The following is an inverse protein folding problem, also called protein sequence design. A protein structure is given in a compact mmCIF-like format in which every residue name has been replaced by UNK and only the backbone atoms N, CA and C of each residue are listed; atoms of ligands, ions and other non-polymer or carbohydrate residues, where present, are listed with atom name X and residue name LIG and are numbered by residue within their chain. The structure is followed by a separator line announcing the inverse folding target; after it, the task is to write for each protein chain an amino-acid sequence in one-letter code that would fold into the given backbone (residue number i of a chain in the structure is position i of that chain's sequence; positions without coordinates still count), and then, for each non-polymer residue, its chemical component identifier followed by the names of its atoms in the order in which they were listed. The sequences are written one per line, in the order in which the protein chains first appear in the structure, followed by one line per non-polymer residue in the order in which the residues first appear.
data_IF_525670346211
#
_entry.id   IF_525670346211
#
_cell.length_a   1.000
_cell.length_b   1.000
_cell.length_c   1.000
_cell.angle_alpha   90.00
_cell.angle_beta   90.00
_cell.angle_gamma   90.00
#
_symmetry.space_group_name_H-M   'P 1'
#
loop_
_entity.id
_entity.type
_entity.pdbx_description
1 polymer ?
#
# COMPACT_ATOMS: atom_id res chain seq x y z
N UNK A 1 2.26 6.08 34.29
CA UNK A 1 1.59 4.74 32.80
C UNK A 1 2.55 5.71 32.02
N UNK A 2 3.16 4.86 31.46
CA UNK A 2 3.14 5.34 29.59
C UNK A 2 2.11 5.12 29.29
N UNK A 3 1.34 5.90 28.48
CA UNK A 3 0.59 5.15 27.73
C UNK A 3 0.82 4.90 26.44
N UNK A 4 0.51 2.96 26.36
CA UNK A 4 0.54 1.78 25.35
C UNK A 4 0.26 3.28 24.35
N UNK A 5 1.41 3.11 23.38
CA UNK A 5 1.41 3.91 22.32
C UNK A 5 0.62 2.72 20.99
N UNK A 6 -1.01 3.13 20.71
CA UNK A 6 -1.18 2.59 19.66
C UNK A 6 -0.40 2.96 17.99
N UNK A 7 -0.19 1.51 17.43
CA UNK A 7 0.74 1.21 16.58
C UNK A 7 -0.23 1.53 15.36
N UNK A 8 -0.10 2.15 14.83
CA UNK A 8 -0.32 2.47 13.30
C UNK A 8 -0.21 1.98 11.69
N UNK A 9 -1.04 1.92 11.14
CA UNK A 9 -0.28 1.44 9.44
C UNK A 9 -0.89 2.15 8.47
N UNK A 10 -0.56 2.27 7.68
CA UNK A 10 -1.07 2.27 5.89
C UNK A 10 -1.49 0.91 5.44
N UNK A 11 -2.80 0.80 4.00
CA UNK A 11 -2.89 0.43 3.60
C UNK A 11 -2.62 0.49 1.73
N UNK A 12 -1.77 -0.20 1.01
CA UNK A 12 -1.78 -0.01 -0.06
C UNK A 12 -2.55 -0.67 -0.91
N UNK A 13 -2.78 -0.83 -2.14
CA UNK A 13 -3.75 -1.84 -3.21
C UNK A 13 -5.10 -2.31 -1.92
N UNK A 14 -5.47 -2.00 -1.11
CA UNK A 14 -6.42 -2.32 0.01
C UNK A 14 -7.89 -3.16 0.07
N UNK A 15 -7.58 -3.76 -1.46
CA UNK A 15 -9.32 -3.97 -2.23
C UNK A 15 -10.14 -3.50 -0.79
N UNK A 16 -10.86 -4.18 -0.59
CA UNK A 16 -12.16 -4.19 0.63
C UNK A 16 -11.98 -3.83 1.81
N UNK A 17 -10.40 -3.90 2.24
CA UNK A 17 -10.19 -4.15 3.38
C UNK A 17 -9.79 -5.06 4.48
N UNK A 18 -9.78 -6.60 3.45
CA UNK A 18 -10.07 -7.77 4.38
C UNK A 18 -9.02 -8.07 4.64
N UNK A 19 -7.63 -8.16 3.66
CA UNK A 19 -6.15 -8.35 4.18
C UNK A 19 -5.65 -8.12 5.20
N UNK A 20 -6.14 -6.31 5.77
CA UNK A 20 -5.25 -5.49 7.18
C UNK A 20 -6.69 -6.11 7.83
N UNK A 21 -7.45 -6.90 8.18
CA UNK A 21 -8.56 -6.68 8.88
C UNK A 21 -7.62 -7.29 10.34
N UNK A 22 -7.05 -8.50 10.24
CA UNK A 22 -6.31 -8.48 11.46
C UNK A 22 -5.58 -7.33 12.05
N UNK A 23 -5.05 -6.48 11.74
CA UNK A 23 -4.22 -4.99 12.28
C UNK A 23 -5.08 -4.40 13.18
N UNK A 24 -6.50 -4.28 12.53
CA UNK A 24 -7.70 -3.52 13.53
C UNK A 24 -8.03 -4.63 14.82
N UNK A 25 -8.15 -5.66 14.64
CA UNK A 25 -8.69 -6.49 15.47
C UNK A 25 -7.09 -6.27 16.34
N UNK A 26 -6.30 -5.99 16.70
CA UNK A 26 -4.71 -6.02 17.15
C UNK A 26 -4.84 -4.63 17.63
N UNK A 27 -6.11 -3.61 17.40
CA UNK A 27 -5.89 -2.33 18.18
C UNK A 27 -5.26 -1.45 17.16
N UNK A 28 -4.42 -1.68 15.79
CA UNK A 28 -3.58 -0.94 15.70
C UNK A 28 -4.47 -0.02 14.68
N UNK A 29 -4.56 1.58 14.52
CA UNK A 29 -4.95 2.62 13.88
C UNK A 29 -4.85 2.31 12.22
N UNK A 30 -5.64 2.67 11.70
CA UNK A 30 -5.32 2.83 10.07
C UNK A 30 -5.83 4.76 9.22
N UNK A 31 -4.55 4.88 9.43
CA UNK A 31 -4.08 6.34 8.58
C UNK A 31 -4.18 6.49 7.94
N UNK A 32 -4.26 6.12 6.70
CA UNK A 32 -4.37 5.73 5.45
C UNK A 32 -4.64 4.55 4.61
N UNK A 33 -5.93 4.57 3.65
CA UNK A 33 -5.81 2.99 2.56
C UNK A 33 -5.85 3.53 1.22
N UNK A 34 -5.31 3.28 0.41
CA UNK A 34 -5.45 3.38 -0.70
C UNK A 34 -6.37 2.22 -1.49
N UNK A 35 -6.94 2.59 -2.23
CA UNK A 35 -7.29 1.60 -3.46
C UNK A 35 -8.16 2.15 -4.94
N UNK A 36 -7.59 1.13 -6.27
CA UNK A 36 -8.07 1.90 -7.32
C UNK A 36 -9.39 2.22 -7.83
N UNK A 37 -10.55 1.81 -6.78
CA UNK A 37 -11.67 1.01 -7.21
C UNK A 37 -12.41 1.47 -6.02
N UNK A 38 -13.49 2.79 -6.28
CA UNK A 38 -14.11 3.69 -5.34
C UNK A 38 -14.93 2.62 -4.69
N UNK A 39 -15.72 2.26 -5.26
CA UNK A 39 -17.15 1.04 -4.80
C UNK A 39 -15.99 0.14 -3.49
N UNK A 40 -14.97 -0.50 -3.71
CA UNK A 40 -14.38 -1.23 -2.63
C UNK A 40 -13.66 -0.24 -1.59
N UNK A 41 -13.57 0.80 -1.90
CA UNK A 41 -13.42 2.16 -0.36
C UNK A 41 -14.61 1.99 0.26
N UNK A 42 -15.82 2.38 -0.56
CA UNK A 42 -17.28 2.45 0.28
C UNK A 42 -17.49 1.32 1.37
N UNK A 43 -16.61 -0.21 0.41
CA UNK A 43 -17.05 -0.80 1.71
C UNK A 43 -15.94 -0.70 2.84
N UNK A 44 -14.71 -0.65 2.65
CA UNK A 44 -13.72 0.31 3.80
C UNK A 44 -14.56 0.92 4.65
N UNK A 45 -14.96 2.00 4.11
CA UNK A 45 -15.78 3.21 5.02
C UNK A 45 -16.97 2.55 5.91
N UNK A 46 -17.75 1.89 5.17
CA UNK A 46 -18.30 1.22 6.19
C UNK A 46 -18.57 0.48 7.03
N UNK A 47 -17.09 -0.07 6.97
CA UNK A 47 -16.38 -0.98 8.02
C UNK A 47 -15.25 0.15 8.73
N UNK A 48 -15.51 1.96 8.66
CA UNK A 48 -14.95 2.50 9.47
C UNK A 48 -13.56 1.96 9.63
N UNK A 49 -12.53 1.73 8.70
CA UNK A 49 -11.09 1.44 8.77
C UNK A 49 -10.55 2.29 9.24
N UNK A 50 -10.34 3.69 8.21
CA UNK A 50 -9.34 4.42 9.18
C UNK A 50 -10.29 5.37 10.13
N UNK A 51 -9.23 6.14 10.73
CA UNK A 51 -9.51 7.05 11.97
C UNK A 51 -10.52 8.73 11.62
N UNK A 52 -9.48 9.22 10.35
CA UNK A 52 -10.15 10.04 9.70
C UNK A 52 -10.71 9.55 8.66
N UNK A 53 -11.92 10.26 7.81
CA UNK A 53 -12.31 10.12 6.47
C UNK A 53 -11.43 10.58 5.49
N UNK A 54 -10.41 11.73 5.56
CA UNK A 54 -9.68 11.71 4.86
C UNK A 54 -8.34 10.67 4.74
N UNK A 55 -8.42 9.94 5.26
CA UNK A 55 -7.20 9.00 5.01
C UNK A 55 -7.60 7.98 3.86
N UNK A 56 -9.06 7.65 3.13
CA UNK A 56 -9.44 7.00 2.56
C UNK A 56 -9.19 7.33 1.18
N UNK A 57 -8.31 7.05 0.46
CA UNK A 57 -7.73 7.99 -0.85
C UNK A 57 -8.05 7.19 -2.28
N UNK A 58 -9.36 6.88 -2.80
CA UNK A 58 -9.54 6.11 -4.01
C UNK A 58 -8.66 6.48 -5.27
N UNK A 59 -8.17 6.08 -5.66
CA UNK A 59 -7.42 6.25 -7.46
C UNK A 59 -6.19 5.48 -7.30
N UNK A 60 -5.62 5.44 -8.72
CA UNK A 60 -3.91 5.24 -8.98
C UNK A 60 -3.11 5.64 -8.33
N UNK A 61 -2.20 4.53 -7.82
CA UNK A 61 -1.30 4.99 -7.17
C UNK A 61 0.10 5.51 -7.92
N UNK A 62 0.05 5.35 -9.32
CA UNK A 62 1.04 6.01 -9.96
C UNK A 62 0.82 7.24 -10.27
N UNK A 63 -0.35 8.11 -9.69
CA UNK A 63 -0.43 9.16 -10.01
C UNK A 63 0.15 10.09 -8.55
N UNK A 64 1.29 11.31 -8.89
CA UNK A 64 1.81 11.78 -8.27
C UNK A 64 0.75 12.52 -6.99
N UNK A 65 -0.48 13.04 -7.23
CA UNK A 65 -1.43 13.58 -7.18
C UNK A 65 -1.78 12.14 -5.38
N UNK A 66 -1.98 11.23 -6.30
CA UNK A 66 -2.77 10.51 -5.35
C UNK A 66 -1.47 10.23 -4.01
N UNK A 67 -0.19 9.98 -4.25
CA UNK A 67 1.30 9.60 -3.62
C UNK A 67 0.96 10.55 -2.15
N UNK A 68 0.51 12.10 -2.81
CA UNK A 68 0.82 13.27 -2.43
C UNK A 68 -0.12 13.48 -1.25
N UNK A 69 -1.51 12.88 -1.73
CA UNK A 69 -2.61 12.59 -0.84
C UNK A 69 -2.05 11.94 0.62
N UNK A 70 -1.31 10.72 0.27
CA UNK A 70 -0.76 9.95 1.55
C UNK A 70 -0.19 10.75 2.18
N UNK A 71 1.10 11.31 1.74
CA UNK A 71 1.93 12.28 2.10
C UNK A 71 1.12 12.98 3.55
N UNK A 72 0.17 13.58 2.25
CA UNK A 72 -0.56 14.81 3.15
C UNK A 72 -1.28 13.96 4.37
N UNK A 73 -1.62 13.07 4.70
CA UNK A 73 -2.54 12.39 5.65
C UNK A 73 -2.03 12.44 6.38
N UNK A 74 -0.46 11.87 6.45
CA UNK A 74 0.54 11.35 7.28
C UNK A 74 0.81 12.70 8.09
N UNK A 75 0.87 13.72 7.28
CA UNK A 75 1.32 15.07 7.80
C UNK A 75 0.34 15.36 9.00
N UNK A 76 -0.87 15.39 8.57
CA UNK A 76 -2.39 15.91 9.24
C UNK A 76 -2.27 15.26 10.86
N UNK A 77 -1.84 13.41 10.45
CA UNK A 77 -2.00 13.03 11.79
C UNK A 77 -0.88 13.25 12.67
N UNK A 78 0.48 13.62 12.12
CA UNK A 78 1.48 13.65 12.63
C UNK A 78 1.26 15.55 13.65
N UNK A 79 0.64 16.34 13.38
CA UNK A 79 -0.46 17.60 13.60
C UNK A 79 -1.12 17.39 14.95
N UNK A 80 -1.78 16.53 14.51
CA UNK A 80 -2.63 15.93 15.52
C UNK A 80 -2.00 15.03 16.91
N UNK A 81 -1.14 15.18 17.14
CA UNK A 81 0.19 15.03 18.13
C UNK A 81 0.47 13.38 18.03
N UNK A 82 0.17 12.82 16.98
CA UNK A 82 0.33 11.23 16.92
C UNK A 82 1.79 11.03 16.27
N UNK A 83 2.68 9.74 16.44
CA UNK A 83 3.73 9.85 15.94
C UNK A 83 3.27 9.27 14.28
N UNK A 84 4.36 9.05 13.87
CA UNK A 84 4.97 8.47 12.65
C UNK A 84 4.17 7.18 12.30
N UNK A 85 4.19 6.51 10.99
CA UNK A 85 3.57 5.19 10.38
C UNK A 85 4.69 3.96 11.34
N UNK A 86 4.26 3.20 11.79
CA UNK A 86 4.83 1.92 12.43
C UNK A 86 4.67 0.50 11.11
N UNK A 87 3.56 0.62 10.27
CA UNK A 87 3.29 -0.43 9.43
C UNK A 87 2.78 0.06 8.01
N UNK A 88 3.65 -0.19 7.26
CA UNK A 88 2.71 -0.22 5.71
C UNK A 88 2.99 -1.56 5.23
N UNK A 89 1.97 -1.94 4.58
CA UNK A 89 1.65 -2.83 4.12
C UNK A 89 1.05 -2.94 2.74
N UNK A 90 1.17 -3.48 1.74
CA UNK A 90 1.24 -3.15 0.47
C UNK A 90 0.50 -5.18 -0.18
N UNK A 91 -0.06 -4.97 -0.89
CA UNK A 91 -0.52 -6.26 -1.97
C UNK A 91 -0.84 -5.94 -3.21
N UNK A 92 0.12 -5.19 -4.12
CA UNK A 92 0.09 -5.07 -5.26
C UNK A 92 -0.76 -6.47 -6.29
N UNK A 93 -1.49 -5.78 -7.09
CA UNK A 93 -2.32 -7.22 -7.97
C UNK A 93 -1.35 -8.00 -8.59
N UNK A 94 -2.00 -9.51 -8.38
CA UNK A 94 -0.34 -10.22 -9.21
C UNK A 94 -0.95 -10.46 -10.80
N UNK A 95 -1.89 -9.93 -11.19
CA UNK A 95 -1.88 -10.20 -12.71
C UNK A 95 -0.91 -10.59 -13.73
N UNK A 96 0.16 -9.78 -13.53
CA UNK A 96 1.19 -10.21 -14.68
C UNK A 96 1.94 -10.72 -13.84
N UNK A 97 1.88 -11.96 -12.61
CA UNK A 97 2.55 -13.02 -12.17
C UNK A 97 2.64 -14.71 -12.32
N UNK A 98 1.07 -14.85 -12.90
CA UNK A 98 0.07 -16.11 -13.25
C UNK A 98 1.57 -16.89 -14.51
N UNK A 99 2.00 -17.76 -14.11
CA UNK A 99 2.89 -18.58 -14.56
C UNK A 99 2.10 -19.37 -15.44
N UNK A 100 0.92 -19.31 -15.98
CA UNK A 100 0.27 -19.89 -17.36
C UNK A 100 0.58 -19.30 -17.98
N UNK A 101 0.70 -17.30 -18.17
CA UNK A 101 1.05 -16.94 -19.22
C UNK A 101 2.64 -16.77 -19.58
N UNK A 102 2.95 -17.82 -20.66
CA UNK A 102 3.86 -17.70 -21.44
C UNK A 102 4.52 -16.44 -22.13
N UNK A 103 3.48 -15.61 -22.19
CA UNK A 103 3.92 -14.12 -23.42
C UNK A 103 3.90 -13.23 -22.25
N UNK A 104 4.62 -12.83 -22.17
CA UNK A 104 4.68 -11.59 -21.42
C UNK A 104 4.75 -10.68 -22.32
N UNK A 105 4.11 -9.34 -22.27
CA UNK A 105 3.70 -8.32 -23.07
C UNK A 105 3.99 -6.66 -22.09
N UNK A 106 4.55 -6.02 -22.73
CA UNK A 106 4.93 -4.51 -21.98
C UNK A 106 3.98 -4.64 -20.73
N UNK A 107 2.46 -4.68 -21.37
CA UNK A 107 1.47 -4.42 -20.40
C UNK A 107 1.83 -5.29 -18.76
N UNK A 108 2.24 -6.26 -19.05
CA UNK A 108 2.45 -6.84 -17.44
C UNK A 108 3.84 -6.39 -16.84
N UNK A 109 4.68 -5.95 -17.43
CA UNK A 109 5.60 -5.24 -16.82
C UNK A 109 5.63 -4.01 -16.59
N UNK A 110 4.77 -3.63 -16.99
CA UNK A 110 4.32 -1.89 -16.38
C UNK A 110 3.23 -2.69 -15.09
N UNK A 111 2.44 -3.73 -15.25
CA UNK A 111 1.58 -4.39 -13.73
C UNK A 111 2.93 -4.36 -12.68
N UNK A 112 4.00 -4.40 -13.14
CA UNK A 112 4.87 -4.74 -11.71
C UNK A 112 5.57 -3.97 -11.71
N UNK A 113 5.70 -2.26 -12.27
CA UNK A 113 5.81 -1.46 -12.14
C UNK A 113 5.44 -1.43 -10.34
N UNK A 114 4.09 -1.42 -10.37
CA UNK A 114 3.54 -1.14 -8.93
C UNK A 114 3.43 -1.49 -7.95
N UNK A 115 4.80 -2.57 -7.39
CA UNK A 115 5.78 -2.96 -6.89
C UNK A 115 6.67 -1.98 -6.36
N UNK A 116 7.22 -1.12 -6.99
CA UNK A 116 8.24 -0.03 -7.53
C UNK A 116 7.64 0.96 -6.62
N UNK A 117 6.52 1.08 -7.24
CA UNK A 117 5.20 2.62 -6.60
C UNK A 117 5.29 2.20 -4.81
N UNK A 118 5.03 1.21 -4.57
CA UNK A 118 5.14 0.71 -3.22
C UNK A 118 6.23 0.81 -2.59
N UNK A 119 7.61 0.03 -3.01
CA UNK A 119 9.26 0.86 -2.45
C UNK A 119 9.22 1.95 -2.55
N UNK A 120 9.09 3.08 -3.51
CA UNK A 120 8.92 4.76 -3.27
C UNK A 120 8.44 5.16 -2.29
N UNK A 121 7.01 5.07 -2.19
CA UNK A 121 6.32 5.39 -0.95
C UNK A 121 6.51 4.76 0.50
N UNK A 122 7.29 3.74 0.76
CA UNK A 122 8.20 2.84 1.95
C UNK A 122 9.47 3.61 2.21
N UNK A 123 10.09 3.63 1.02
CA UNK A 123 11.81 4.42 1.12
C UNK A 123 11.78 6.08 1.58
N UNK A 124 10.39 6.73 1.05
CA UNK A 124 10.12 8.43 1.51
C UNK A 124 8.97 8.38 3.03
N UNK A 125 8.73 7.08 3.42
CA UNK A 125 7.59 7.29 4.47
C UNK A 125 8.41 6.72 5.75
N UNK A 126 9.67 5.72 5.24
CA UNK A 126 10.28 5.11 6.34
C UNK A 126 9.52 4.59 7.82
N UNK A 127 8.60 3.67 7.56
CA UNK A 127 8.11 2.91 8.62
C UNK A 127 8.97 2.23 9.38
N UNK A 128 8.23 1.76 10.79
CA UNK A 128 9.08 0.60 11.00
C UNK A 128 9.35 -0.72 10.60
N UNK A 129 7.98 -1.29 9.81
CA UNK A 129 8.01 -2.09 9.52
C UNK A 129 6.74 -1.84 7.93
N UNK A 130 7.69 -2.86 7.15
CA UNK A 130 6.48 -3.20 5.52
C UNK A 130 6.46 -4.93 5.34
N UNK A 131 5.48 -4.72 5.22
CA UNK A 131 4.83 -6.26 4.67
C UNK A 131 4.25 -6.09 2.77
N UNK A 132 5.27 -6.88 1.85
CA UNK A 132 4.22 -7.01 1.14
C UNK A 132 3.41 -8.96 0.76
N UNK A 133 2.50 -8.31 0.22
CA UNK A 133 1.81 -9.85 0.26
C UNK A 133 1.13 -10.21 -1.09
N UNK A 134 1.77 -11.54 -1.34
CA UNK A 134 1.89 -11.56 -2.91
C UNK A 134 2.07 -12.86 -3.07
N UNK A 135 1.91 -13.89 -4.50
CA UNK A 135 1.87 -15.11 -4.99
C UNK A 135 3.55 -15.47 -4.56
N UNK A 136 4.13 -17.29 -4.56
CA UNK A 136 5.40 -16.72 -4.11
C UNK A 136 6.27 -16.92 -5.26
N UNK A 137 5.58 -16.76 -6.68
CA UNK A 137 6.15 -16.27 -8.15
C UNK A 137 6.71 -14.73 -7.96
N UNK A 138 6.12 -14.41 -6.99
CA UNK A 138 6.30 -12.93 -7.32
C UNK A 138 7.73 -12.38 -7.11
N UNK A 139 9.16 -13.12 -6.26
CA UNK A 139 10.37 -12.97 -6.20
C UNK A 139 11.07 -12.91 -7.65
N UNK A 140 10.35 -13.79 -8.37
CA UNK A 140 11.34 -14.09 -9.64
C UNK A 140 10.27 -13.02 -10.94
N UNK A 141 9.64 -12.24 -10.70
CA UNK A 141 9.05 -11.63 -11.59
C UNK A 141 9.69 -10.34 -11.90
N UNK A 142 9.52 -9.98 -13.34
CA UNK A 142 10.44 -8.34 -13.99
C UNK A 142 9.71 -7.32 -13.70
N UNK A 143 10.42 -6.50 -13.16
CA UNK A 143 9.60 -4.77 -12.82
C UNK A 143 10.76 -4.47 -13.59
N UNK A 144 10.14 -2.81 -14.29
CA UNK A 144 11.07 -1.59 -14.61
C UNK A 144 10.87 -0.87 -13.07
N UNK A 145 12.54 -0.59 -13.23
CA UNK A 145 13.17 0.29 -11.99
C UNK A 145 12.85 1.92 -12.15
N UNK A 146 13.22 2.92 -11.56
CA UNK A 146 13.07 4.47 -11.94
C UNK A 146 13.96 4.73 -12.99
N UNK A 147 15.00 4.08 -13.13
CA UNK A 147 16.53 4.10 -13.85
C UNK A 147 15.99 3.43 -15.27
N UNK A 148 14.83 2.67 -15.50
CA UNK A 148 14.33 2.19 -16.69
C UNK A 148 14.95 1.11 -16.81
N UNK A 149 15.96 0.06 -15.93
CA UNK A 149 16.08 -0.97 -16.14
C UNK A 149 15.31 -2.50 -15.59
N UNK A 150 15.34 -3.25 -16.02
CA UNK A 150 14.18 -4.46 -15.66
C UNK A 150 14.80 -5.71 -15.27
N UNK A 151 14.41 -5.70 -14.17
CA UNK A 151 15.08 -6.81 -13.56
C UNK A 151 14.12 -7.43 -12.29
N UNK A 152 14.66 -9.26 -11.84
CA UNK A 152 13.47 -9.56 -10.62
C UNK A 152 13.16 -8.57 -9.22
N UNK A 153 11.68 -8.87 -8.95
CA UNK A 153 11.35 -7.95 -7.89
C UNK A 153 12.52 -8.40 -6.91
N UNK A 154 12.77 -9.80 -6.84
CA UNK A 154 13.45 -10.36 -5.43
C UNK A 154 15.07 -9.98 -5.42
N UNK A 155 15.93 -9.08 -6.42
CA UNK A 155 17.44 -8.47 -6.75
C UNK A 155 17.17 -7.05 -6.47
#
# INVERSE_FOLDING_TARGET
MLKDKTMTYISLFSSAGVGCYGFHMEGFECVATNELLPRRMDVQRVNKKCKLDSGYIPGDITQPTIKQKIYDEISKWEKLGNDGIDVIIATPPCQGISVINHKKNDQEINRNSLVVESVEIIDRIKPRFFIFENVMAFQKTLCITPDEQVMPIGE
#
